data_IF_947084500304
#
_entry.id   IF_947084500304
#
_cell.length_a   1.000
_cell.length_b   1.000
_cell.length_c   1.000
_cell.angle_alpha   90.00
_cell.angle_beta   90.00
_cell.angle_gamma   90.00
#
_symmetry.space_group_name_H-M   'P 1'
#
loop_
_entity.id
_entity.type
_entity.pdbx_description
1 polymer ?
#
# COMPACT_ATOMS: atom_id res chain seq x y z
N UNK A 1 16.15 -3.11 32.80
CA UNK A 1 17.11 -2.61 32.43
C UNK A 1 18.12 -3.50 31.36
N UNK A 2 18.82 -3.43 30.79
CA UNK A 2 19.84 -3.83 29.30
C UNK A 2 19.10 -4.78 28.66
N UNK A 3 17.86 -5.82 28.59
CA UNK A 3 17.15 -6.44 27.77
C UNK A 3 17.19 -6.19 26.45
N UNK A 4 16.50 -5.07 26.08
CA UNK A 4 16.59 -4.69 24.56
C UNK A 4 18.27 -4.22 24.13
N UNK A 5 18.54 -4.13 24.84
CA UNK A 5 20.86 -3.76 24.32
C UNK A 5 20.86 -5.63 23.93
N UNK A 6 20.75 -6.39 24.74
CA UNK A 6 20.93 -8.14 24.93
C UNK A 6 20.66 -8.32 23.62
N UNK A 7 19.00 -7.82 23.59
CA UNK A 7 18.17 -8.63 22.37
C UNK A 7 18.91 -8.42 20.97
N UNK A 8 19.29 -6.79 21.25
CA UNK A 8 20.20 -6.06 19.58
C UNK A 8 21.12 -7.23 19.37
N UNK A 9 21.78 -7.34 20.65
CA UNK A 9 23.34 -7.60 20.31
C UNK A 9 23.43 -8.74 19.71
N UNK A 10 22.38 -9.62 20.00
CA UNK A 10 21.73 -11.11 19.61
C UNK A 10 21.25 -11.47 18.06
N UNK A 11 20.54 -10.08 17.85
CA UNK A 11 19.48 -9.84 16.34
C UNK A 11 21.24 -9.62 15.79
N UNK A 12 21.63 -8.87 15.70
CA UNK A 12 23.29 -7.85 14.84
C UNK A 12 23.57 -9.41 14.67
N UNK A 13 24.20 -10.37 15.66
CA UNK A 13 25.13 -11.05 15.46
C UNK A 13 24.79 -12.57 14.88
N UNK A 14 23.15 -13.07 14.93
CA UNK A 14 22.78 -14.12 14.86
C UNK A 14 21.68 -13.94 13.23
N UNK A 15 21.28 -13.30 13.31
CA UNK A 15 19.65 -13.32 12.03
C UNK A 15 20.69 -13.51 10.90
N UNK A 16 19.83 -14.23 9.95
CA UNK A 16 20.35 -14.95 9.02
C UNK A 16 21.52 -15.47 8.73
N UNK A 17 22.06 -15.96 9.86
CA UNK A 17 23.76 -17.13 9.87
C UNK A 17 23.59 -18.28 10.29
N UNK A 18 24.00 -19.32 9.95
CA UNK A 18 23.67 -20.83 10.52
C UNK A 18 24.51 -21.05 11.60
N UNK A 19 23.98 -21.27 12.57
CA UNK A 19 24.28 -21.76 14.22
C UNK A 19 23.99 -23.06 14.44
N UNK A 20 25.28 -23.95 15.05
CA UNK A 20 25.19 -25.12 15.66
C UNK A 20 24.40 -24.99 17.23
N UNK A 21 23.90 -26.14 17.84
CA UNK A 21 23.39 -25.72 19.02
C UNK A 21 23.46 -27.44 20.09
N UNK A 22 23.98 -27.62 21.50
CA UNK A 22 24.09 -28.60 21.94
C UNK A 22 23.04 -28.20 22.77
N UNK A 23 22.16 -29.60 22.83
CA UNK A 23 20.66 -29.42 24.05
C UNK A 23 21.71 -30.20 25.40
N UNK A 24 21.87 -29.24 26.74
CA UNK A 24 22.38 -30.04 27.55
C UNK A 24 20.79 -30.50 28.53
N UNK A 25 19.60 -30.44 28.50
CA UNK A 25 18.86 -30.52 29.43
C UNK A 25 17.23 -30.07 28.96
N UNK A 26 16.35 -30.56 28.99
CA UNK A 26 15.03 -30.15 29.14
C UNK A 26 14.49 -30.40 30.31
N UNK A 27 13.58 -29.43 30.65
CA UNK A 27 12.62 -29.51 31.63
C UNK A 27 11.20 -30.03 31.33
N UNK A 28 10.36 -30.78 32.29
CA UNK A 28 9.07 -31.12 32.38
C UNK A 28 8.16 -30.47 31.44
N UNK A 29 8.19 -29.03 31.54
CA UNK A 29 7.38 -27.69 30.55
C UNK A 29 8.14 -28.10 29.15
N UNK A 30 8.24 -28.83 28.74
CA UNK A 30 9.07 -29.09 26.94
C UNK A 30 10.25 -27.94 26.60
N UNK A 31 10.56 -27.25 27.82
CA UNK A 31 11.39 -25.99 27.50
C UNK A 31 12.46 -26.34 27.13
N UNK A 32 14.00 -26.67 26.09
CA UNK A 32 15.15 -27.09 26.06
C UNK A 32 16.29 -25.93 26.41
N UNK A 33 17.29 -26.69 26.87
CA UNK A 33 18.54 -25.63 27.38
C UNK A 33 19.63 -26.00 26.47
N UNK A 34 20.67 -25.19 26.39
CA UNK A 34 21.68 -25.80 25.68
C UNK A 34 22.48 -24.47 25.61
N UNK A 35 23.94 -25.04 24.57
CA UNK A 35 24.77 -23.76 23.78
C UNK A 35 24.10 -23.90 22.80
N UNK A 36 24.78 -22.30 22.26
CA UNK A 36 24.47 -21.98 21.03
C UNK A 36 25.95 -21.48 20.19
N UNK A 37 26.82 -21.95 19.04
CA UNK A 37 27.93 -21.70 18.86
C UNK A 37 27.74 -21.04 17.36
N UNK A 38 28.23 -20.15 16.95
CA UNK A 38 28.30 -19.46 15.47
C UNK A 38 29.14 -20.18 14.75
N UNK A 39 28.70 -20.71 13.52
CA UNK A 39 29.13 -21.79 12.62
C UNK A 39 28.29 -23.17 12.26
N UNK A 40 29.08 -23.71 11.91
CA UNK A 40 29.04 -25.41 11.86
C UNK A 40 29.20 -26.48 12.67
N UNK A 41 30.21 -26.35 13.78
CA UNK A 41 30.62 -26.86 14.49
C UNK A 41 30.75 -26.26 15.52
N UNK A 42 30.77 -26.92 16.97
CA UNK A 42 30.84 -26.40 18.16
C UNK A 42 32.40 -25.44 18.55
N UNK A 43 33.11 -25.78 17.40
CA UNK A 43 34.37 -24.51 17.46
C UNK A 43 34.16 -23.07 17.56
N UNK A 44 33.07 -23.26 17.10
CA UNK A 44 32.14 -21.48 16.63
C UNK A 44 32.49 -20.30 17.96
N UNK A 45 32.24 -19.35 17.71
CA UNK A 45 31.99 -18.30 18.54
C UNK A 45 30.68 -18.89 19.64
N UNK A 46 30.88 -18.98 20.92
CA UNK A 46 29.68 -19.23 21.84
C UNK A 46 29.03 -17.76 22.28
N UNK A 47 27.81 -18.22 21.80
CA UNK A 47 26.87 -17.12 22.37
C UNK A 47 26.64 -16.71 23.40
N UNK A 48 26.48 -18.02 24.23
CA UNK A 48 26.66 -17.40 25.98
C UNK A 48 27.76 -16.58 26.45
N UNK A 49 29.01 -17.16 26.10
CA UNK A 49 30.10 -16.52 26.57
C UNK A 49 30.19 -14.74 26.24
N UNK A 50 29.37 -14.98 24.41
CA UNK A 50 29.70 -13.23 24.17
C UNK A 50 28.56 -12.24 24.95
N UNK A 51 27.52 -12.84 25.30
CA UNK A 51 26.49 -11.84 26.00
C UNK A 51 27.28 -11.65 27.52
N UNK A 52 27.74 -12.62 28.14
CA UNK A 52 28.43 -12.66 29.51
C UNK A 52 29.85 -11.74 29.28
N UNK A 53 30.43 -11.31 28.04
CA UNK A 53 31.58 -10.74 27.93
C UNK A 53 31.80 -9.34 28.03
N UNK A 54 29.92 -9.05 27.05
CA UNK A 54 29.67 -7.46 27.01
C UNK A 54 28.75 -6.95 28.38
N UNK A 55 28.54 -7.74 29.47
CA UNK A 55 27.73 -7.55 30.44
C UNK A 55 26.15 -7.80 30.28
N UNK A 56 25.96 -8.67 29.06
CA UNK A 56 24.25 -8.47 28.89
C UNK A 56 23.63 -9.37 29.37
N UNK A 57 24.42 -10.62 30.21
CA UNK A 57 23.74 -11.79 30.55
C UNK A 57 24.60 -11.85 32.18
N UNK A 58 24.44 -12.35 32.93
CA UNK A 58 25.01 -12.98 34.30
C UNK A 58 24.69 -14.48 33.94
N UNK A 59 26.01 -14.90 34.71
CA UNK A 59 25.71 -16.02 35.05
C UNK A 59 24.35 -16.83 36.28
N UNK A 60 23.98 -18.11 36.50
CA UNK A 60 23.02 -18.40 37.45
C UNK A 60 23.89 -19.05 38.43
N UNK A 61 23.37 -18.51 39.81
CA UNK A 61 23.95 -18.94 40.55
C UNK A 61 23.47 -20.63 41.36
N UNK A 62 24.23 -21.18 42.08
CA UNK A 62 24.07 -22.77 42.31
C UNK A 62 24.44 -23.70 41.62
N UNK A 63 24.59 -23.29 40.26
CA UNK A 63 25.51 -24.13 39.32
C UNK A 63 26.84 -24.60 39.65
N UNK A 64 27.12 -25.73 39.72
CA UNK A 64 28.52 -26.44 40.74
C UNK A 64 29.61 -26.10 39.44
N UNK A 65 30.42 -25.43 39.85
CA UNK A 65 32.00 -24.86 39.51
C UNK A 65 32.92 -25.77 38.95
N UNK A 66 32.49 -27.31 38.76
CA UNK A 66 33.36 -28.40 38.19
C UNK A 66 32.95 -28.49 36.88
N UNK A 67 32.41 -27.75 35.86
CA UNK A 67 32.16 -28.00 34.59
C UNK A 67 33.33 -26.57 34.34
N UNK A 68 34.28 -27.02 33.39
CA UNK A 68 35.61 -25.63 32.75
C UNK A 68 34.58 -25.09 31.85
N UNK A 69 33.16 -25.21 31.42
CA UNK A 69 32.09 -24.08 31.05
C UNK A 69 32.23 -22.85 31.70
N UNK A 70 31.53 -23.79 32.86
CA UNK A 70 30.64 -22.48 33.99
C UNK A 70 32.35 -21.46 34.33
N UNK A 71 33.40 -22.43 34.33
CA UNK A 71 34.50 -21.31 34.94
C UNK A 71 35.05 -20.48 33.59
N UNK A 72 34.67 -20.80 32.55
CA UNK A 72 35.22 -19.73 31.81
C UNK A 72 34.20 -18.65 31.37
N UNK A 73 32.91 -18.74 31.36
CA UNK A 73 31.32 -18.28 32.01
C UNK A 73 31.60 -16.98 33.44
N UNK A 74 32.49 -17.93 34.49
CA UNK A 74 32.94 -16.54 35.71
C UNK A 74 34.30 -15.99 35.43
N UNK A 75 34.91 -16.28 34.68
CA UNK A 75 36.20 -15.46 34.00
C UNK A 75 35.78 -14.17 32.84
N UNK A 76 34.70 -14.58 32.34
CA UNK A 76 33.98 -13.14 31.20
C UNK A 76 32.95 -12.60 32.16
N UNK A 77 32.85 -12.96 33.13
CA UNK A 77 31.68 -12.18 33.83
C UNK A 77 32.64 -11.17 34.95
N UNK A 78 33.63 -11.81 35.38
CA UNK A 78 34.82 -10.56 35.90
C UNK A 78 35.31 -9.64 35.32
N UNK A 79 35.57 -10.46 34.24
CA UNK A 79 36.14 -9.23 33.04
C UNK A 79 35.10 -8.13 32.99
N UNK A 80 33.76 -8.51 32.26
CA UNK A 80 32.53 -7.56 32.25
C UNK A 80 32.44 -6.37 33.67
N UNK A 81 32.99 -7.13 34.64
CA UNK A 81 32.66 -6.20 35.79
C UNK A 81 33.90 -5.37 36.04
N UNK A 82 34.98 -5.98 36.16
CA UNK A 82 36.33 -5.37 35.85
C UNK A 82 35.99 -3.99 34.99
N UNK A 83 35.44 -4.39 33.54
CA UNK A 83 35.06 -3.04 32.46
C UNK A 83 34.36 -2.22 32.60
N UNK A 84 33.28 -2.53 33.29
CA UNK A 84 32.27 -1.87 33.78
C UNK A 84 30.98 -2.10 32.65
N UNK A 85 31.34 -2.71 32.41
CA UNK A 85 30.46 -3.46 30.60
C UNK A 85 28.93 -4.14 30.96
N UNK A 86 27.39 -3.06 30.22
CA UNK A 86 26.26 -3.37 30.35
C UNK A 86 25.75 -3.09 31.78
N UNK A 87 25.10 -4.07 32.19
CA UNK A 87 24.43 -4.58 33.62
C UNK A 87 25.69 -4.06 34.75
N UNK A 88 27.05 -3.93 34.92
CA UNK A 88 27.98 -3.92 35.55
C UNK A 88 28.21 -2.43 35.81
N UNK A 89 27.67 -1.33 34.90
CA UNK A 89 28.23 0.02 34.36
C UNK A 89 27.57 0.87 35.55
N UNK A 90 27.81 1.90 35.98
CA UNK A 90 27.36 2.88 36.81
C UNK A 90 26.25 3.48 36.68
N UNK A 91 25.08 3.24 37.45
CA UNK A 91 23.88 3.42 37.81
C UNK A 91 22.78 2.66 37.49
N UNK A 92 21.45 2.95 37.40
CA UNK A 92 20.40 1.94 37.51
C UNK A 92 20.35 1.58 35.75
N UNK A 93 20.95 1.74 34.43
CA UNK A 93 20.71 1.35 33.09
C UNK A 93 19.25 2.20 32.88
N UNK A 94 18.59 2.80 33.58
CA UNK A 94 16.98 3.24 33.05
C UNK A 94 17.15 3.84 31.85
N UNK A 95 18.56 3.90 31.32
CA UNK A 95 18.19 4.48 29.66
C UNK A 95 18.35 3.73 28.67
N UNK A 96 18.50 2.55 28.68
CA UNK A 96 18.41 1.22 28.42
C UNK A 96 16.77 0.59 28.42
N UNK A 97 15.63 1.32 28.74
CA UNK A 97 14.18 0.91 28.76
C UNK A 97 13.63 1.73 27.76
N UNK A 98 13.35 0.86 26.63
CA UNK A 98 12.16 1.78 25.63
C UNK A 98 11.11 2.40 26.34
N UNK A 99 10.96 3.29 25.94
CA UNK A 99 9.39 3.66 26.04
C UNK A 99 8.34 3.31 24.98
N UNK A 100 7.62 2.32 24.79
CA UNK A 100 7.53 1.65 23.82
C UNK A 100 6.27 1.87 23.32
N UNK A 101 5.54 3.28 22.38
CA UNK A 101 4.37 3.87 22.14
C UNK A 101 3.79 2.72 21.01
N UNK A 102 2.77 1.85 21.57
CA UNK A 102 1.98 0.87 20.67
C UNK A 102 0.93 1.42 20.04
N UNK A 103 0.50 3.34 19.97
CA UNK A 103 -0.32 3.73 19.78
C UNK A 103 -0.21 5.18 19.30
N UNK A 104 -0.39 5.67 18.05
CA UNK A 104 -0.37 7.39 17.73
C UNK A 104 -0.83 8.07 17.71
N UNK A 105 -1.51 8.92 18.38
CA UNK A 105 -2.67 9.86 18.46
C UNK A 105 -2.99 10.41 17.71
N UNK A 106 -2.00 10.80 16.52
CA UNK A 106 -3.23 10.93 15.10
C UNK A 106 -2.06 10.62 14.26
N UNK A 107 -2.24 9.76 13.29
CA UNK A 107 -1.48 8.97 12.53
C UNK A 107 -0.96 10.04 11.47
N UNK A 108 -1.89 10.57 10.93
CA UNK A 108 -1.64 11.22 9.67
C UNK A 108 -0.49 12.64 9.53
N UNK A 109 -1.09 13.30 10.71
CA UNK A 109 0.27 14.45 11.20
C UNK A 109 1.80 13.35 11.30
N UNK A 110 1.72 12.19 11.51
CA UNK A 110 2.64 11.77 12.20
C UNK A 110 3.61 10.71 10.72
N UNK A 111 2.78 10.62 9.92
CA UNK A 111 3.34 10.64 8.58
C UNK A 111 3.35 11.30 7.28
N UNK A 112 2.86 12.54 7.64
CA UNK A 112 3.23 14.15 7.16
C UNK A 112 4.54 14.71 7.45
N UNK A 113 4.75 14.48 9.02
CA UNK A 113 5.85 15.15 9.07
C UNK A 113 7.13 14.46 9.27
N UNK A 114 6.90 13.26 8.78
CA UNK A 114 7.71 12.12 8.48
C UNK A 114 8.44 12.43 6.64
N UNK A 115 7.60 13.24 5.85
CA UNK A 115 7.85 14.09 4.47
C UNK A 115 8.05 12.74 3.60
N UNK A 116 7.57 11.91 3.93
CA UNK A 116 8.15 10.30 2.99
C UNK A 116 9.67 10.04 2.73
N UNK A 117 10.62 10.60 3.79
CA UNK A 117 11.78 10.48 4.29
C UNK A 117 11.88 8.93 4.50
N UNK A 118 12.99 7.84 4.55
CA UNK A 118 13.02 6.84 4.82
C UNK A 118 13.80 6.27 6.32
N UNK A 119 12.59 5.88 7.30
CA UNK A 119 12.69 6.02 8.63
C UNK A 119 13.54 4.29 8.76
N UNK A 120 14.38 4.70 9.75
CA UNK A 120 15.13 2.73 10.15
C UNK A 120 13.95 2.28 10.82
N UNK A 121 13.97 1.47 10.86
CA UNK A 121 13.32 0.32 11.85
C UNK A 121 13.16 -0.95 11.12
N UNK A 122 13.00 -1.85 12.36
CA UNK A 122 12.96 -3.18 12.75
C UNK A 122 11.97 -3.82 12.75
N UNK A 123 11.86 -4.95 11.82
CA UNK A 123 10.68 -5.75 11.49
C UNK A 123 10.53 -6.66 13.05
N UNK A 124 9.56 -6.43 13.72
CA UNK A 124 9.21 -7.35 14.78
C UNK A 124 8.52 -8.55 14.87
N UNK A 125 7.81 -8.36 13.36
CA UNK A 125 6.62 -9.48 13.67
C UNK A 125 5.72 -9.91 11.84
N UNK A 126 5.49 -10.74 11.70
CA UNK A 126 4.85 -10.38 9.91
C UNK A 126 3.48 -11.33 10.48
N UNK A 127 2.25 -10.87 10.30
CA UNK A 127 1.31 -11.21 10.29
C UNK A 127 0.86 -11.97 8.79
N UNK A 128 0.64 -11.55 7.48
CA UNK A 128 0.85 -11.89 6.35
C UNK A 128 2.45 -11.88 5.40
N UNK A 129 2.19 -11.92 4.42
CA UNK A 129 3.31 -11.39 3.35
C UNK A 129 3.57 -9.83 3.57
N UNK A 130 1.77 -9.42 3.20
CA UNK A 130 2.08 -8.03 2.85
C UNK A 130 1.84 -6.86 4.42
N UNK A 131 1.65 -7.80 5.33
CA UNK A 131 1.65 -6.67 6.51
C UNK A 131 2.53 -7.50 7.71
N UNK A 132 3.26 -6.68 8.43
CA UNK A 132 4.08 -6.48 8.97
C UNK A 132 3.91 -5.40 10.46
N UNK A 133 4.28 -5.78 11.88
CA UNK A 133 5.06 -4.65 12.92
C UNK A 133 6.08 -4.67 12.17
N UNK A 134 6.27 -3.30 12.52
CA UNK A 134 7.76 -3.06 12.37
C UNK A 134 7.99 -1.79 13.91
N UNK A 135 8.95 -1.76 14.45
CA UNK A 135 9.47 -0.76 15.39
C UNK A 135 10.27 0.57 14.76
N UNK A 136 9.79 1.11 14.93
CA UNK A 136 10.32 2.69 14.28
C UNK A 136 11.23 3.10 15.21
N UNK A 137 12.55 3.83 14.74
CA UNK A 137 13.76 4.35 15.44
C UNK A 137 13.57 5.89 14.88
N UNK A 138 13.90 6.88 15.72
CA UNK A 138 14.52 6.21 17.31
C UNK A 138 13.62 6.66 18.08
N UNK A 139 12.21 6.63 18.50
CA UNK A 139 11.24 7.19 19.47
C UNK A 139 10.64 5.62 19.63
N UNK A 140 10.72 5.13 19.27
CA UNK A 140 10.34 2.94 19.67
C UNK A 140 9.13 2.60 19.55
N UNK A 141 8.21 3.81 18.27
CA UNK A 141 7.25 3.34 17.69
C UNK A 141 6.96 2.05 17.36
N UNK A 142 5.87 1.42 18.24
CA UNK A 142 5.52 -0.38 17.43
C UNK A 142 4.11 -0.18 16.43
N UNK A 143 4.46 0.28 15.47
CA UNK A 143 3.66 0.20 14.49
C UNK A 143 2.54 -0.99 13.51
N UNK A 144 1.94 -1.05 12.81
CA UNK A 144 1.45 -2.21 11.97
C UNK A 144 1.51 -1.39 9.99
N UNK A 145 2.66 -1.97 9.59
CA UNK A 145 3.24 -1.51 8.39
C UNK A 145 2.17 -2.57 7.44
N UNK A 146 1.55 -1.80 6.39
CA UNK A 146 1.10 -2.63 4.92
C UNK A 146 1.63 -2.28 3.77
N UNK A 147 2.11 -3.15 3.14
CA UNK A 147 2.62 -2.74 1.96
C UNK A 147 2.00 -2.04 1.02
N UNK A 148 2.02 -1.04 0.56
CA UNK A 148 1.53 0.08 -0.64
C UNK A 148 1.46 -0.38 -1.99
N UNK A 149 0.30 -0.13 -2.48
CA UNK A 149 0.40 -0.87 -3.96
C UNK A 149 -0.27 -2.50 -3.84
N UNK A 150 0.05 -3.61 -2.89
CA UNK A 150 -0.32 -4.72 -3.39
C UNK A 150 -1.25 -4.97 -1.98
N UNK A 151 -1.45 -6.70 -2.55
CA UNK A 151 -2.05 -7.18 -1.30
C UNK A 151 -2.09 -9.21 -1.31
N UNK A 152 -1.29 -9.16 -0.23
CA UNK A 152 -1.21 -10.46 -0.16
C UNK A 152 -2.37 -11.53 0.16
N UNK A 153 -2.48 -12.90 0.21
CA UNK A 153 -3.61 -13.64 0.92
C UNK A 153 -3.18 -13.93 2.15
N UNK A 154 -4.32 -13.52 2.92
CA UNK A 154 -4.40 -13.28 4.32
C UNK A 154 -5.18 -14.32 4.67
N UNK A 155 -5.04 -14.44 6.08
CA UNK A 155 -4.93 -15.61 7.20
C UNK A 155 -7.01 -14.91 7.88
N UNK A 156 -7.74 -16.16 7.39
CA UNK A 156 -9.05 -15.40 7.69
C UNK A 156 -9.64 -15.68 9.34
N UNK A 157 -9.35 -15.00 10.50
CA UNK A 157 -10.42 -15.06 11.64
C UNK A 157 -12.08 -14.87 11.32
N UNK A 158 -12.28 -16.20 11.79
CA UNK A 158 -13.59 -16.05 12.50
C UNK A 158 -13.59 -16.54 13.61
N UNK A 159 -14.48 -15.79 14.57
CA UNK A 159 -14.43 -15.09 16.02
C UNK A 159 -14.36 -16.51 16.96
N UNK A 160 -14.63 -17.76 16.60
CA UNK A 160 -14.55 -18.90 17.04
C UNK A 160 -13.73 -20.45 16.83
N UNK A 161 -13.46 -19.74 15.45
CA UNK A 161 -12.72 -20.80 14.63
C UNK A 161 -11.59 -20.57 14.12
N UNK A 162 -10.60 -21.61 13.95
CA UNK A 162 -9.34 -21.79 14.02
C UNK A 162 -8.94 -20.94 12.45
N UNK A 163 -7.87 -20.36 12.59
CA UNK A 163 -7.37 -19.45 12.00
C UNK A 163 -7.19 -19.89 10.55
N UNK A 164 -8.11 -19.81 9.48
CA UNK A 164 -8.10 -20.45 8.20
C UNK A 164 -6.95 -19.84 7.33
N UNK A 165 -5.89 -20.30 6.63
CA UNK A 165 -5.37 -19.84 5.66
C UNK A 165 -5.57 -19.67 4.32
N UNK A 166 -5.81 -18.32 3.57
CA UNK A 166 -6.00 -18.28 1.67
C UNK A 166 -4.94 -19.09 1.37
N UNK A 167 -5.81 -19.39 -0.04
CA UNK A 167 -4.68 -20.65 -0.65
C UNK A 167 -2.83 -19.43 -0.82
N UNK A 168 -1.47 -20.07 -0.52
CA UNK A 168 -0.56 -19.22 -0.77
C UNK A 168 -0.60 -17.87 0.18
N UNK A 169 -1.44 -18.02 1.54
CA UNK A 169 -1.57 -17.10 2.79
C UNK A 169 0.17 -17.53 3.52
N UNK A 170 0.33 -18.97 4.07
CA UNK A 170 1.13 -19.43 4.62
C UNK A 170 2.77 -18.93 3.68
N UNK A 171 2.96 -19.17 2.34
CA UNK A 171 4.12 -19.41 1.67
C UNK A 171 4.55 -17.84 1.23
N UNK A 172 3.34 -16.48 1.42
CA UNK A 172 3.59 -15.49 1.23
C UNK A 172 4.34 -15.22 2.29
N UNK A 173 3.45 -15.40 3.59
CA UNK A 173 3.94 -15.26 4.99
C UNK A 173 5.60 -15.30 5.15
N UNK A 174 5.75 -17.03 4.75
CA UNK A 174 7.27 -17.66 4.83
C UNK A 174 8.04 -16.48 4.10
N UNK A 175 7.69 -16.23 2.90
CA UNK A 175 8.66 -15.42 2.06
C UNK A 175 8.99 -14.04 2.37
N UNK A 176 8.25 -13.40 3.32
CA UNK A 176 8.38 -12.26 3.34
C UNK A 176 9.46 -12.38 4.96
N UNK A 177 9.10 -13.49 6.24
CA UNK A 177 9.44 -13.82 7.28
C UNK A 177 10.86 -14.22 6.80
N UNK A 178 11.04 -14.63 5.94
CA UNK A 178 12.56 -15.71 6.02
C UNK A 178 13.43 -14.33 5.32
N UNK A 179 13.08 -13.49 4.15
CA UNK A 179 13.94 -12.70 4.10
C UNK A 179 13.71 -11.00 5.46
N UNK A 180 12.72 -10.33 5.94
CA UNK A 180 12.60 -9.15 6.55
C UNK A 180 12.51 -9.62 8.06
N UNK A 181 12.25 -10.84 8.74
CA UNK A 181 11.84 -11.02 10.35
C UNK A 181 13.29 -10.44 10.92
N UNK A 182 13.12 -9.52 11.56
CA UNK A 182 14.48 -8.83 12.57
C UNK A 182 15.48 -8.50 11.91
N UNK A 183 15.11 -8.16 10.72
CA UNK A 183 16.23 -7.26 10.03
C UNK A 183 16.10 -5.76 9.96
N UNK A 184 17.01 -4.86 9.93
CA UNK A 184 17.12 -3.52 9.80
C UNK A 184 16.87 -3.48 8.45
N UNK A 185 15.78 -2.44 8.24
CA UNK A 185 15.02 -2.04 7.45
C UNK A 185 14.42 -0.50 7.30
N UNK A 186 14.52 0.11 5.83
CA UNK A 186 13.87 1.25 6.36
C UNK A 186 13.20 1.50 5.34
N UNK A 187 11.70 2.31 6.27
CA UNK A 187 10.72 2.10 5.75
C UNK A 187 9.77 3.14 5.29
N UNK A 188 9.69 3.91 3.86
CA UNK A 188 8.99 4.86 3.84
C UNK A 188 7.61 4.90 3.97
N UNK A 189 7.21 5.71 5.09
CA UNK A 189 5.85 6.06 5.29
C UNK A 189 5.00 7.05 4.31
N UNK A 190 4.52 6.79 4.25
CA UNK A 190 3.33 7.19 2.66
C UNK A 190 2.17 7.13 2.76
N UNK A 191 1.05 7.04 3.60
CA UNK A 191 -0.25 7.35 3.91
C UNK A 191 -0.09 6.64 5.29
N UNK A 192 -1.53 6.65 6.03
CA UNK A 192 -2.31 5.52 6.93
C UNK A 192 -3.45 5.69 6.86
N UNK A 193 -4.03 4.10 7.23
CA UNK A 193 -5.28 4.06 7.99
C UNK A 193 -5.39 3.49 9.13
N UNK A 194 -6.41 4.26 9.57
CA UNK A 194 -6.51 3.79 11.54
C UNK A 194 -5.23 3.79 12.14
N UNK A 195 -4.78 2.69 12.57
CA UNK A 195 -3.18 2.74 13.00
C UNK A 195 -2.35 1.86 11.86
N UNK A 196 -2.60 1.31 10.89
CA UNK A 196 -1.91 0.83 10.06
C UNK A 196 -1.19 2.21 8.99
N UNK A 197 -0.10 2.06 8.64
CA UNK A 197 0.64 2.82 7.94
C UNK A 197 0.67 1.66 6.48
N UNK A 198 0.26 2.78 5.51
CA UNK A 198 0.74 2.55 4.07
C UNK A 198 2.31 2.73 3.89
N UNK A 199 3.30 1.78 3.74
CA UNK A 199 4.27 2.27 3.38
C UNK A 199 5.56 1.44 2.51
N UNK A 200 6.21 1.23 1.95
CA UNK A 200 7.24 0.59 1.41
C UNK A 200 8.71 0.69 2.16
N UNK A 201 8.87 -0.71 2.47
CA UNK A 201 10.15 -1.49 2.96
C UNK A 201 11.10 -1.70 2.47
N UNK A 202 12.15 -1.04 2.23
CA UNK A 202 13.57 -0.68 1.93
C UNK A 202 14.49 -1.41 2.73
N UNK A 203 14.98 -2.80 1.85
CA UNK A 203 16.56 -3.61 2.28
C UNK A 203 17.47 -3.34 1.40
N UNK A 204 18.97 -3.08 1.09
CA UNK A 204 19.70 -3.32 0.51
C UNK A 204 19.64 -4.55 -0.55
N UNK A 205 18.84 -5.66 -0.14
CA UNK A 205 18.95 -6.89 -0.89
C UNK A 205 17.73 -6.65 -2.09
N UNK A 206 17.08 -5.67 -2.07
CA UNK A 206 15.66 -5.41 -3.31
C UNK A 206 14.60 -5.04 -2.14
N UNK A 207 12.94 -4.80 -2.71
CA UNK A 207 12.24 -4.42 -2.31
C UNK A 207 11.30 -5.32 -2.09
N UNK A 208 10.91 -5.93 -1.00
CA UNK A 208 9.80 -6.86 -0.80
C UNK A 208 8.56 -6.98 -1.63
N UNK A 209 8.42 -5.50 -1.80
CA UNK A 209 6.98 -5.58 -2.91
C UNK A 209 6.79 -5.80 -3.72
N UNK A 210 7.94 -5.42 -4.85
CA UNK A 210 8.29 -5.96 -5.78
C UNK A 210 8.86 -7.32 -6.22
N UNK A 211 9.17 -7.88 -5.00
CA UNK A 211 9.21 -9.53 -5.31
C UNK A 211 8.25 -10.50 -4.88
N UNK A 212 7.10 -9.71 -3.90
CA UNK A 212 5.94 -10.21 -3.87
C UNK A 212 5.30 -10.29 -5.13
N UNK A 213 5.15 -9.95 -5.98
CA UNK A 213 4.52 -9.67 -7.40
C UNK A 213 4.93 -10.50 -7.79
N UNK A 214 6.30 -10.40 -8.22
CA UNK A 214 7.06 -11.35 -9.34
C UNK A 214 7.09 -12.66 -9.26
N UNK A 215 6.78 -13.00 -8.07
CA UNK A 215 6.66 -14.68 -7.54
C UNK A 215 5.32 -15.06 -7.61
N UNK A 216 4.32 -13.90 -7.83
CA UNK A 216 2.70 -14.19 -7.50
C UNK A 216 2.09 -14.52 -6.23
N UNK A 217 3.12 -14.17 -5.23
CA UNK A 217 2.41 -14.11 -4.14
C UNK A 217 1.35 -12.79 -3.20
N UNK A 218 1.73 -12.29 -4.12
CA UNK A 218 0.63 -11.35 -4.41
C UNK A 218 -0.13 -10.21 -4.92
N UNK A 219 -1.03 -9.55 -5.13
CA UNK A 219 -1.82 -8.86 -6.40
C UNK A 219 -1.52 -7.13 -6.38
N UNK A 220 -1.66 -6.63 -7.60
CA UNK A 220 -1.60 -5.09 -7.36
C UNK A 220 -3.29 -4.80 -6.69
N UNK A 221 -3.30 -3.51 -6.34
CA UNK A 221 -4.46 -2.93 -5.61
C UNK A 221 -4.64 -1.53 -5.51
N UNK A 222 -5.67 -0.98 -6.98
CA UNK A 222 -5.31 0.09 -7.52
C UNK A 222 -6.17 1.28 -6.43
N UNK A 223 -6.41 0.80 -4.93
CA UNK A 223 -6.35 2.17 -3.96
C UNK A 223 -5.57 2.63 -2.85
N UNK A 224 -4.52 1.57 -3.18
CA UNK A 224 -3.22 2.27 -2.74
C UNK A 224 -2.05 2.33 -3.70
N UNK A 225 -1.98 1.78 -4.67
CA UNK A 225 -1.45 1.86 -5.79
C UNK A 225 -0.40 3.47 -6.28
N UNK A 226 -1.42 4.34 -5.75
CA UNK A 226 -1.23 5.53 -6.13
C UNK A 226 -0.73 6.22 -4.80
N UNK A 227 -0.46 5.71 -3.71
CA UNK A 227 0.26 6.03 -2.72
C UNK A 227 2.12 5.64 -2.81
N UNK A 228 1.85 4.56 -3.77
CA UNK A 228 3.33 4.03 -4.27
C UNK A 228 4.61 4.39 -4.49
N UNK A 229 5.19 5.19 -3.59
CA UNK A 229 6.51 6.20 -4.27
C UNK A 229 7.46 5.85 -5.20
N UNK A 230 7.67 4.39 -5.29
CA UNK A 230 9.03 4.26 -6.02
C UNK A 230 8.52 3.77 -7.63
N UNK A 231 7.47 3.75 -7.64
CA UNK A 231 7.36 3.57 -9.15
C UNK A 231 5.86 2.69 -9.54
N UNK A 232 4.26 3.01 -9.43
CA UNK A 232 3.73 1.89 -9.75
C UNK A 232 3.82 1.44 -11.11
N UNK A 233 4.20 1.79 -11.74
CA UNK A 233 4.55 0.64 -13.45
C UNK A 233 5.58 -0.33 -13.24
N UNK A 234 6.41 -0.40 -11.76
CA UNK A 234 7.37 -1.62 -11.77
C UNK A 234 6.18 -2.55 -10.95
N UNK A 235 5.51 -2.38 -10.21
CA UNK A 235 4.66 -2.87 -9.65
C UNK A 235 3.70 -3.68 -10.72
N UNK A 236 2.92 -3.25 -11.55
CA UNK A 236 2.15 -3.63 -12.94
C UNK A 236 3.37 -4.63 -13.69
N UNK A 237 4.10 -3.84 -13.94
CA UNK A 237 5.88 -5.20 -15.15
C UNK A 237 5.83 -6.33 -14.19
N UNK A 238 5.89 -6.62 -12.97
CA UNK A 238 5.89 -7.47 -11.73
C UNK A 238 4.86 -8.10 -11.85
N UNK A 239 3.44 -7.69 -11.58
CA UNK A 239 2.44 -8.74 -11.34
C UNK A 239 2.12 -9.32 -12.77
N UNK A 240 2.40 -8.33 -13.69
CA UNK A 240 2.40 -9.36 -15.31
C UNK A 240 3.10 -10.33 -15.65
N UNK A 241 4.26 -10.10 -15.14
CA UNK A 241 4.97 -11.05 -15.44
C UNK A 241 4.76 -12.31 -14.41
N UNK A 242 4.09 -12.66 -13.28
CA UNK A 242 3.57 -13.53 -12.77
C UNK A 242 2.54 -14.02 -13.10
N UNK A 243 1.51 -13.23 -13.90
CA UNK A 243 0.28 -13.38 -14.68
C UNK A 243 0.63 -14.50 -15.67
N UNK A 244 1.61 -14.06 -16.60
CA UNK A 244 1.95 -14.23 -17.96
C UNK A 244 2.69 -16.05 -17.38
N UNK A 245 3.08 -16.34 -16.71
CA UNK A 245 3.70 -17.66 -15.97
C UNK A 245 2.80 -18.14 -14.84
N UNK A 246 1.61 -17.45 -14.75
CA UNK A 246 0.46 -18.07 -14.12
C UNK A 246 1.18 -19.11 -12.75
N UNK A 247 1.83 -18.11 -11.84
CA UNK A 247 2.88 -18.50 -10.98
C UNK A 247 1.50 -18.19 -9.57
N UNK A 248 1.73 -19.58 -8.89
CA UNK A 248 0.69 -19.56 -7.31
C UNK A 248 -0.30 -18.87 -7.62
N UNK A 249 -0.60 -17.23 -7.17
CA UNK A 249 -2.20 -17.23 -6.71
C UNK A 249 -2.52 -16.72 -8.08
N UNK A 250 -1.74 -17.18 -9.24
CA UNK A 250 -2.02 -16.92 -10.64
C UNK A 250 -2.55 -18.52 -11.76
N UNK A 251 -2.00 -19.31 -10.88
CA UNK A 251 -2.69 -20.77 -11.48
C UNK A 251 -3.34 -21.01 -11.97
N UNK A 252 -4.72 -20.77 -11.67
CA UNK A 252 -5.94 -20.63 -12.00
C UNK A 252 -6.49 -19.52 -13.12
N UNK A 253 -5.53 -18.62 -13.34
CA UNK A 253 -5.61 -17.50 -14.08
C UNK A 253 -6.24 -17.46 -15.28
N UNK A 254 -7.45 -17.23 -15.55
CA UNK A 254 -8.00 -17.20 -17.18
C UNK A 254 -8.34 -15.72 -17.85
N UNK A 255 -7.10 -15.88 -18.46
CA UNK A 255 -7.02 -13.91 -19.48
C UNK A 255 -8.30 -14.02 -20.19
N UNK A 256 -9.03 -12.82 -20.17
CA UNK A 256 -9.70 -12.87 -20.60
C UNK A 256 -10.00 -12.92 -22.07
N UNK A 257 -10.49 -13.57 -22.40
CA UNK A 257 -10.23 -13.78 -24.16
C UNK A 257 -11.65 -12.84 -24.69
N UNK A 258 -11.51 -12.16 -25.53
CA UNK A 258 -12.11 -11.08 -26.54
C UNK A 258 -13.31 -11.98 -26.46
N UNK A 259 -13.32 -13.09 -26.60
CA UNK A 259 -14.33 -14.37 -27.27
C UNK A 259 -15.71 -13.70 -26.31
N UNK A 260 -16.33 -12.53 -25.96
CA UNK A 260 -17.44 -12.05 -25.94
C UNK A 260 -18.60 -12.26 -26.80
N UNK A 261 -19.27 -13.74 -26.99
CA UNK A 261 -20.81 -13.99 -27.67
C UNK A 261 -21.09 -12.60 -28.33
N UNK A 262 -21.43 -12.29 -29.39
CA UNK A 262 -22.03 -10.99 -30.20
C UNK A 262 -23.14 -10.65 -29.61
N UNK A 263 -24.03 -11.90 -28.75
CA UNK A 263 -25.23 -11.18 -28.00
C UNK A 263 -24.25 -10.37 -26.72
N UNK A 264 -23.60 -11.07 -26.27
CA UNK A 264 -23.09 -9.96 -24.70
C UNK A 264 -22.39 -8.88 -25.03
N UNK A 265 -21.73 -8.51 -26.67
CA UNK A 265 -20.95 -7.13 -26.98
C UNK A 265 -21.67 -6.07 -26.85
N UNK A 266 -23.11 -6.70 -27.13
CA UNK A 266 -24.49 -5.34 -27.96
C UNK A 266 -25.76 -6.06 -27.26
N UNK A 267 -26.38 -5.89 -26.54
CA UNK A 267 -27.67 -6.15 -25.68
C UNK A 267 -28.43 -4.90 -25.42
N UNK A 268 -30.15 -4.76 -25.61
CA UNK A 268 -30.61 -3.41 -25.03
C UNK A 268 -31.10 -4.07 -23.95
N UNK A 269 -31.23 -3.20 -23.20
CA UNK A 269 -31.66 -3.52 -21.78
C UNK A 269 -32.51 -2.20 -21.16
N UNK A 270 -33.20 -2.73 -19.90
CA UNK A 270 -34.08 -1.29 -19.45
C UNK A 270 -33.22 -0.87 -17.91
N UNK A 271 -32.24 0.21 -17.60
CA UNK A 271 -31.97 0.40 -16.53
C UNK A 271 -32.97 0.37 -15.22
N UNK A 272 -32.61 -0.06 -14.58
CA UNK A 272 -33.59 -0.28 -12.94
C UNK A 272 -33.67 0.38 -12.24
N UNK A 273 -31.94 0.49 -11.99
CA UNK A 273 -31.44 1.31 -10.87
C UNK A 273 -29.65 1.73 -11.01
N UNK A 274 -29.44 3.22 -10.90
CA UNK A 274 -28.01 3.74 -10.42
C UNK A 274 -27.77 3.09 -9.22
N UNK A 275 -26.50 2.30 -9.46
CA UNK A 275 -25.95 1.93 -7.67
C UNK A 275 -25.30 3.80 -7.53
N UNK A 276 -23.81 3.27 -8.80
CA UNK A 276 -22.85 4.38 -8.38
C UNK A 276 -23.03 5.25 -9.97
N UNK A 277 -21.95 6.13 -9.75
CA UNK A 277 -21.73 6.70 -11.42
C UNK A 277 -21.03 5.78 -12.08
N UNK A 278 -20.47 4.59 -11.71
CA UNK A 278 -19.23 3.84 -12.84
C UNK A 278 -20.24 2.48 -12.88
N UNK A 279 -21.85 2.32 -12.04
CA UNK A 279 -22.47 1.09 -12.01
C UNK A 279 -24.02 1.25 -12.18
N UNK A 280 -24.77 0.53 -12.94
CA UNK A 280 -25.42 0.61 -13.13
C UNK A 280 -26.41 -1.20 -13.23
N UNK A 281 -27.63 -1.27 -12.30
CA UNK A 281 -28.56 -2.60 -12.63
C UNK A 281 -29.66 -2.35 -13.74
N UNK A 282 -29.11 -3.14 -14.94
CA UNK A 282 -29.99 -3.09 -16.21
C UNK A 282 -30.75 -4.69 -16.33
N UNK A 283 -32.15 -4.38 -16.52
CA UNK A 283 -33.13 -5.76 -16.79
C UNK A 283 -32.94 -5.88 -18.63
N UNK A 284 -32.77 -7.28 -18.81
CA UNK A 284 -32.50 -7.73 -19.89
C UNK A 284 -33.85 -8.73 -20.63
N UNK A 285 -34.32 -8.55 -21.63
CA UNK A 285 -35.58 -8.81 -22.18
C UNK A 285 -36.01 -10.22 -21.90
N UNK A 286 -34.92 -11.08 -21.30
CA UNK A 286 -35.49 -12.47 -20.67
C UNK A 286 -35.69 -12.20 -19.12
N UNK A 287 -35.99 -10.84 -18.27
CA UNK A 287 -36.59 -11.12 -16.99
C UNK A 287 -35.23 -10.71 -16.59
N UNK A 288 -34.06 -11.72 -16.98
CA UNK A 288 -32.76 -11.53 -15.80
C UNK A 288 -32.41 -9.69 -15.07
N UNK A 289 -31.30 -9.70 -14.07
CA UNK A 289 -30.96 -8.43 -13.67
C UNK A 289 -29.43 -8.49 -13.86
N UNK A 290 -28.70 -7.45 -14.69
CA UNK A 290 -27.24 -7.93 -14.61
C UNK A 290 -27.10 -6.35 -13.99
N UNK A 291 -26.06 -6.42 -13.49
CA UNK A 291 -25.21 -5.28 -13.31
C UNK A 291 -23.96 -4.88 -14.39
N UNK A 292 -23.88 -3.47 -15.10
CA UNK A 292 -22.80 -3.20 -16.19
C UNK A 292 -22.36 -2.36 -15.15
N UNK A 293 -21.18 -2.43 -15.29
CA UNK A 293 -19.80 -1.08 -14.58
C UNK A 293 -19.15 -0.82 -16.05
N UNK A 294 -19.29 0.40 -16.04
CA UNK A 294 -18.71 1.55 -17.12
C UNK A 294 -17.46 1.24 -16.72
N UNK A 295 -16.76 0.82 -18.19
CA UNK A 295 -15.12 0.47 -18.49
C UNK A 295 -14.56 1.85 -18.57
N UNK A 296 -13.36 2.16 -18.09
CA UNK A 296 -12.34 2.60 -18.11
C UNK A 296 -12.47 4.16 -17.26
N UNK A 297 -13.43 4.15 -16.17
CA UNK A 297 -13.73 5.50 -15.36
C UNK A 297 -13.96 4.98 -14.09
N UNK A 298 -13.97 5.80 -13.27
CA UNK A 298 -13.83 5.87 -11.67
C UNK A 298 -14.83 7.04 -11.16
N UNK A 299 -15.84 6.89 -10.47
CA UNK A 299 -16.31 8.04 -9.63
C UNK A 299 -15.94 8.45 -8.19
N UNK A 300 -15.95 9.52 -8.34
CA UNK A 300 -15.62 10.30 -7.17
C UNK A 300 -16.15 9.45 -5.97
N UNK A 301 -14.78 8.94 -4.80
CA UNK A 301 -15.89 8.23 -3.84
C UNK A 301 -15.84 9.87 -2.55
N UNK A 302 -16.77 9.47 -1.61
CA UNK A 302 -17.99 9.98 -0.86
C UNK A 302 -16.71 9.59 0.59
N UNK A 303 -16.00 10.46 0.95
CA UNK A 303 -14.88 9.90 1.91
C UNK A 303 -16.08 10.24 3.55
N UNK A 304 -15.99 8.30 3.77
CA UNK A 304 -16.38 7.77 5.04
C UNK A 304 -16.76 6.60 4.81
N UNK A 305 -17.00 5.54 3.48
CA UNK A 305 -18.23 4.62 3.51
C UNK A 305 -16.91 3.34 3.41
N UNK A 306 -16.96 3.10 4.51
CA UNK A 306 -15.86 1.89 4.78
C UNK A 306 -16.62 0.76 4.88
N UNK A 307 -17.60 0.77 4.79
CA UNK A 307 -18.62 -0.45 5.50
C UNK A 307 -19.02 -1.10 4.13
N UNK A 308 -19.10 -2.26 4.79
CA UNK A 308 -20.00 -3.58 2.93
C UNK A 308 -21.28 -3.16 2.79
N UNK A 309 -21.76 -3.32 1.40
CA UNK A 309 -22.49 -3.25 0.94
C UNK A 309 -22.67 -4.69 0.15
N UNK A 310 -22.34 -5.85 1.05
CA UNK A 310 -22.40 -7.38 0.45
C UNK A 310 -23.72 -7.72 0.50
N UNK A 311 -24.72 -8.15 -0.11
CA UNK A 311 -25.88 -8.50 0.32
C UNK A 311 -26.89 -7.52 0.73
N UNK A 312 -27.95 -7.11 0.04
CA UNK A 312 -29.40 -6.94 -0.26
C UNK A 312 -29.97 -7.83 -0.67
N UNK A 313 -30.17 -9.43 -0.78
CA UNK A 313 -30.81 -10.14 -1.72
C UNK A 313 -32.52 -9.74 -1.46
N UNK A 314 -33.17 -9.40 -3.16
CA UNK A 314 -34.08 -9.14 -3.05
C UNK A 314 -35.39 -10.11 -2.35
N UNK A 315 -36.57 -9.52 -1.65
CA UNK A 315 -37.34 -10.17 -1.66
C UNK A 315 -38.74 -9.39 -2.81
N UNK A 316 -39.33 -10.43 -3.39
CA UNK A 316 -40.30 -9.82 -4.10
C UNK A 316 -41.57 -9.26 -3.72
N UNK A 317 -41.59 -7.90 -4.38
CA UNK A 317 -43.09 -7.12 -4.76
C UNK A 317 -44.15 -8.02 -4.88
N UNK A 318 -45.12 -8.51 -3.79
CA UNK A 318 -46.39 -9.25 -4.33
C UNK A 318 -47.39 -7.67 -5.23
N UNK A 319 -47.83 -8.84 -6.39
CA UNK A 319 -48.79 -7.35 -7.15
C UNK A 319 -50.00 -7.37 -5.99
N UNK A 320 -50.16 -6.29 -6.09
CA UNK A 320 -51.57 -5.32 -5.20
C UNK A 320 -51.43 -4.70 -4.64
N UNK A 321 -50.33 -3.94 -4.53
CA UNK A 321 -50.14 -2.61 -3.86
C UNK A 321 -50.50 -0.93 -4.34
N UNK A 322 -51.29 -0.40 -3.90
CA UNK A 322 -51.30 0.72 -4.81
C UNK A 322 -49.68 1.99 -4.31
N UNK A 323 -50.06 2.94 -5.59
CA UNK A 323 -49.18 3.77 -5.82
C UNK A 323 -48.59 4.70 -4.39
N UNK A 324 -47.65 4.81 -3.89
CA UNK A 324 -47.44 6.17 -2.80
C UNK A 324 -46.53 7.51 -3.35
N UNK A 325 -47.32 8.66 -3.09
CA UNK A 325 -47.01 10.02 -4.42
C UNK A 325 -45.73 10.38 -3.78
N UNK A 326 -45.00 10.66 -4.60
CA UNK A 326 -43.29 11.08 -4.44
C UNK A 326 -43.84 12.60 -3.95
N UNK A 327 -42.45 12.54 -3.17
CA UNK A 327 -42.13 14.44 -2.78
C UNK A 327 -41.62 14.55 -3.87
N UNK A 328 -42.23 16.12 -3.29
CA UNK A 328 -41.89 17.07 -4.75
C UNK A 328 -40.00 17.52 -4.60
N UNK A 329 -39.34 16.94 -5.59
CA UNK A 329 -38.07 18.13 -5.39
C UNK A 329 -38.17 19.51 -5.80
N UNK A 330 -37.45 20.24 -5.04
CA UNK A 330 -37.19 21.97 -5.31
C UNK A 330 -36.07 22.43 -6.25
N UNK A 331 -36.04 22.26 -7.51
CA UNK A 331 -35.24 22.56 -8.11
C UNK A 331 -34.86 24.40 -7.99
N UNK A 332 -33.85 24.96 -8.27
CA UNK A 332 -33.72 26.59 -8.36
C UNK A 332 -34.26 27.21 -9.36
N UNK A 333 -34.57 28.03 -9.21
CA UNK A 333 -35.19 28.46 -10.43
C UNK A 333 -34.12 29.30 -11.38
N UNK A 334 -34.40 29.07 -12.92
CA UNK A 334 -33.65 29.74 -13.93
C UNK A 334 -33.67 31.41 -14.42
N UNK A 335 -32.98 32.13 -14.99
CA UNK A 335 -33.10 33.36 -15.01
C UNK A 335 -33.34 33.26 -16.60
N UNK A 336 -34.36 34.20 -17.13
CA UNK A 336 -35.13 33.95 -18.34
C UNK A 336 -33.67 34.55 -19.65
N UNK A 337 -33.75 34.23 -20.31
CA UNK A 337 -32.73 34.89 -21.89
C UNK A 337 -32.94 35.80 -22.21
N UNK A 338 -31.64 36.86 -22.65
CA UNK A 338 -32.08 38.14 -22.95
C UNK A 338 -31.90 38.28 -24.40
N UNK A 339 -32.42 38.72 -24.84
CA UNK A 339 -32.91 39.21 -26.61
C UNK A 339 -32.05 39.52 -27.76
N UNK A 340 -32.03 38.92 -28.82
CA UNK A 340 -30.67 39.01 -29.41
C UNK A 340 -31.42 40.70 -30.63
N UNK A 341 -29.91 41.34 -29.94
CA UNK A 341 -29.51 42.90 -30.82
C UNK A 341 -28.68 42.39 -32.44
N UNK A 342 -29.83 42.97 -33.22
CA UNK A 342 -29.11 42.95 -34.96
C UNK A 342 -27.80 44.01 -35.18
N UNK A 343 -27.26 43.67 -36.52
CA UNK A 343 -26.34 44.29 -36.53
C UNK A 343 -25.71 45.57 -37.39
N UNK A 344 -25.15 46.76 -36.84
CA UNK A 344 -24.18 47.49 -37.18
C UNK A 344 -24.92 48.86 -38.45
N UNK A 345 -24.21 49.99 -38.80
CA UNK A 345 -22.94 50.25 -38.59
C UNK A 345 -22.27 51.36 -38.18
N UNK A 346 -21.35 51.67 -38.86
CA UNK A 346 -19.67 52.91 -38.28
C UNK A 346 -20.35 54.37 -38.31
N UNK A 347 -18.95 54.51 -37.38
CA UNK A 347 -18.83 56.13 -37.02
C UNK A 347 -17.92 56.18 -35.71
N UNK A 348 -17.06 56.62 -35.71
CA UNK A 348 -16.02 57.74 -36.46
C UNK A 348 -15.20 58.57 -35.75
N UNK A 349 -14.20 58.99 -35.32
CA UNK A 349 -13.58 59.80 -34.75
C UNK A 349 -12.24 59.23 -33.25
N UNK A 350 -11.18 59.78 -33.50
CA UNK A 350 -10.17 60.11 -32.73
C UNK A 350 -9.51 61.22 -32.03
N UNK A 351 -8.07 61.32 -31.75
CA UNK A 351 -7.28 60.85 -30.19
C UNK A 351 -7.10 61.66 -29.34
N UNK A 352 -6.42 60.91 -27.84
CA UNK A 352 -5.51 61.75 -27.25
C UNK A 352 -5.29 60.52 -26.00
N UNK A 353 -3.87 60.10 -25.73
CA UNK A 353 -2.97 60.52 -25.65
C UNK A 353 -2.67 61.55 -24.23
N UNK A 354 -1.47 60.05 -23.42
CA UNK A 354 -0.87 60.81 -22.26
C UNK A 354 -0.19 59.81 -22.00
N UNK A 355 1.17 59.66 -21.45
CA UNK A 355 2.29 58.91 -21.52
C UNK A 355 3.42 59.45 -20.42
N UNK A 356 3.85 57.82 -20.15
CA UNK A 356 5.56 58.40 -19.57
C UNK A 356 5.30 58.79 -17.92
N UNK A 357 6.28 59.09 -17.08
CA UNK A 357 7.47 58.06 -17.45
C UNK A 357 8.07 57.20 -16.18
N UNK A 358 9.10 56.00 -16.98
CA UNK A 358 10.28 55.73 -16.62
C UNK A 358 10.71 55.49 -15.24
N UNK A 359 12.25 54.35 -15.42
CA UNK A 359 13.23 54.47 -14.28
C UNK A 359 13.26 52.87 -14.00
N UNK A 360 14.19 52.11 -14.85
CA UNK A 360 16.32 52.43 -14.90
C UNK A 360 16.65 51.67 -14.02
N UNK A 361 16.81 50.13 -14.42
CA UNK A 361 18.61 49.85 -14.35
C UNK A 361 18.46 48.23 -14.97
N UNK A 362 19.59 48.07 -16.01
CA UNK A 362 20.67 47.42 -16.11
C UNK A 362 21.22 46.65 -14.82
N UNK A 363 21.82 45.44 -15.19
CA UNK A 363 22.64 45.13 -16.76
C UNK A 363 22.30 43.54 -17.37
N UNK A 364 22.69 42.68 -18.02
CA UNK A 364 23.70 43.32 -19.14
C UNK A 364 24.61 41.87 -19.67
N UNK A 365 24.70 41.61 -20.79
CA UNK A 365 24.80 40.30 -21.60
C UNK A 365 24.97 40.07 -22.89
N UNK A 366 25.72 39.56 -23.40
CA UNK A 366 26.08 39.56 -24.76
C UNK A 366 26.42 38.20 -25.61
N UNK A 367 25.59 38.35 -26.95
CA UNK A 367 25.29 37.19 -28.02
C UNK A 367 26.62 36.69 -28.37
N UNK A 368 26.63 35.67 -29.15
CA UNK A 368 25.89 35.00 -30.13
C UNK A 368 25.49 33.81 -30.53
N UNK A 369 24.42 33.83 -31.46
CA UNK A 369 23.86 32.38 -32.81
C UNK A 369 24.66 31.04 -32.65
N UNK A 370 24.47 30.32 -33.05
CA UNK A 370 23.64 29.58 -34.60
C UNK A 370 22.84 28.84 -34.48
N UNK A 371 21.71 28.21 -35.72
CA UNK A 371 21.51 27.48 -35.88
C UNK A 371 19.80 27.44 -35.50
N UNK A 372 18.69 27.03 -36.41
CA UNK A 372 18.80 26.65 -38.35
C UNK A 372 17.98 26.07 -38.56
N UNK A 373 17.37 25.83 -39.67
CA UNK A 373 16.17 24.98 -40.01
C UNK A 373 14.92 24.61 -39.44
N UNK A 374 13.82 25.61 -39.59
CA UNK A 374 12.18 25.22 -39.32
C UNK A 374 11.79 24.81 -40.75
N UNK A 375 12.07 23.77 -40.99
CA UNK A 375 11.35 22.87 -42.38
C UNK A 375 9.78 22.81 -42.14
N UNK A 376 9.07 23.80 -42.93
CA UNK A 376 7.53 23.55 -43.21
C UNK A 376 7.29 22.02 -43.79
N UNK A 377 6.66 21.53 -42.92
CA UNK A 377 5.83 19.86 -44.07
C UNK A 377 4.56 19.93 -43.32
N UNK A 378 3.28 20.06 -43.78
CA UNK A 378 1.88 19.86 -43.64
C UNK A 378 1.93 18.49 -43.52
N UNK A 379 1.06 17.83 -42.71
CA UNK A 379 0.41 17.15 -43.61
C UNK A 379 -0.91 17.52 -43.00
N UNK A 380 -2.51 17.37 -43.90
CA UNK A 380 -3.46 17.04 -43.50
C UNK A 380 -4.55 17.32 -42.40
N UNK A 381 -5.31 18.41 -42.21
CA UNK A 381 -6.16 18.33 -41.06
C UNK A 381 -7.24 17.33 -41.65
N UNK A 382 -7.50 16.46 -41.15
CA UNK A 382 -8.69 15.32 -41.25
C UNK A 382 -9.61 15.66 -40.36
N UNK A 383 -10.82 16.41 -40.62
CA UNK A 383 -11.77 16.51 -39.31
C UNK A 383 -11.90 15.13 -38.87
N UNK A 384 -11.75 15.15 -37.47
CA UNK A 384 -12.47 13.95 -36.67
C UNK A 384 -13.23 14.59 -36.03
N UNK A 385 -14.41 13.96 -36.53
CA UNK A 385 -15.88 14.25 -36.39
C UNK A 385 -16.02 13.41 -34.22
N UNK A 386 -16.02 14.34 -33.25
CA UNK A 386 -16.48 14.40 -31.83
C UNK A 386 -17.88 13.84 -32.16
N UNK A 387 -18.28 12.62 -31.48
CA UNK A 387 -19.48 11.88 -30.98
C UNK A 387 -19.97 13.04 -29.99
N UNK A 388 -21.60 13.49 -30.83
CA UNK A 388 -22.43 14.82 -30.11
C UNK A 388 -23.70 13.56 -29.92
N UNK A 389 -23.86 14.24 -28.43
CA UNK A 389 -25.11 13.69 -28.15
C UNK A 389 -26.23 14.70 -28.50
N UNK A 390 -27.28 14.38 -29.43
CA UNK A 390 -28.31 15.14 -29.80
C UNK A 390 -29.27 14.08 -28.74
N UNK A 391 -30.18 14.96 -27.94
CA UNK A 391 -30.90 14.85 -27.16
C UNK A 391 -32.33 15.70 -28.17
N UNK A 392 -33.40 14.81 -28.45
CA UNK A 392 -34.51 15.83 -29.65
C UNK A 392 -35.95 15.65 -28.81
N UNK A 393 -36.24 16.39 -28.39
CA UNK A 393 -37.48 16.00 -27.33
C UNK A 393 -38.52 15.28 -28.36
N UNK A 394 -39.28 14.44 -27.98
CA UNK A 394 -40.13 13.68 -28.45
C UNK A 394 -41.35 13.75 -27.68
N UNK A 395 -42.87 14.25 -28.16
CA UNK A 395 -43.90 14.55 -27.25
C UNK A 395 -44.66 13.31 -26.65
N UNK A 396 -43.56 12.02 -26.53
CA UNK A 396 -44.32 10.95 -26.22
C UNK A 396 -43.47 10.52 -25.38
N UNK A 397 -42.65 11.04 -23.98
CA UNK A 397 -42.32 10.12 -23.12
C UNK A 397 -41.31 9.31 -22.70
N UNK A 398 -40.56 9.19 -24.08
CA UNK A 398 -39.46 8.30 -24.44
C UNK A 398 -38.15 8.55 -24.24
N UNK A 399 -37.09 8.47 -23.95
CA UNK A 399 -36.04 8.68 -24.29
C UNK A 399 -35.27 7.77 -25.07
N UNK A 400 -34.76 7.97 -26.03
CA UNK A 400 -33.77 6.63 -26.59
C UNK A 400 -32.64 7.74 -26.76
N UNK A 401 -31.50 6.80 -26.17
CA UNK A 401 -29.81 6.63 -26.36
C UNK A 401 -29.48 6.43 -27.91
N UNK A 402 -29.37 7.15 -29.02
CA UNK A 402 -28.48 6.35 -30.24
C UNK A 402 -27.43 6.57 -29.86
N UNK A 403 -26.42 5.95 -30.43
CA UNK A 403 -25.13 5.36 -30.19
C UNK A 403 -24.71 5.52 -31.48
N UNK A 404 -24.27 6.25 -32.77
CA UNK A 404 -23.59 6.24 -33.91
C UNK A 404 -22.23 5.62 -34.26
N UNK A 405 -21.86 5.03 -34.05
CA UNK A 405 -20.14 4.26 -34.11
C UNK A 405 -19.92 5.12 -35.91
N UNK A 406 -18.83 6.00 -36.41
CA UNK A 406 -18.56 6.10 -37.31
C UNK A 406 -17.55 5.36 -38.53
N UNK A 407 -17.59 4.78 -39.42
CA UNK A 407 -16.38 3.98 -40.31
C UNK A 407 -17.60 2.26 -41.07
N UNK A 408 -17.43 2.82 -42.09
CA UNK A 408 -17.46 3.66 -43.26
C UNK A 408 -18.61 3.82 -43.97
#
# INVERSE_FOLDING_TARGET
PWGFPAREFLRKKLIGKEVCFTVEYKTPQGREYGMVYLGKDTSGENIAESLVAEGLASRREGIRANNPEQNRLAELEEQAKTAKKGMWSEGTGSHTVRDLKYTIENPRHFVDSMHQKPVNAIIEHVRDGSVVRALLLPDYYLVTVMLSGIKCPTFKREADAPEVPEPFAAEAKFFTESRLLQRDVQIVLESCHNQNILGTILHPNGNITELLLKEGFARCVDWSIAVYTRGADKLRAAERYAKERKLRIWRDYVAPTANLDQKDKQFVAKVMQVLNADAIVVKLNSGDHKTVHLSSIRPPRLEGDGAQVSGRRWRGIAPGASEPTAPELFFPEQQPPLAPCRSRPVSGGAPMAAALPLGLSRDGGMLPREQGLLGCSSPGVSSGAFPFVIILPSRCGEMFLVFSSPDP
#
